data_IF_770713808974
#
_entry.id   IF_770713808974
#
_cell.length_a   1.000
_cell.length_b   1.000
_cell.length_c   1.000
_cell.angle_alpha   90.00
_cell.angle_beta   90.00
_cell.angle_gamma   90.00
#
_symmetry.space_group_name_H-M   'P 1'
#
loop_
_entity.id
_entity.type
_entity.pdbx_description
1 polymer ?
#
# COMPACT_ATOMS: atom_id res chain seq x y z
N UNK A 1 10.36 -23.24 3.22
CA UNK A 1 9.18 -22.54 2.92
C UNK A 1 9.25 -21.35 2.94
N UNK A 2 8.98 -20.74 1.98
CA UNK A 2 8.68 -19.04 1.49
C UNK A 2 7.23 -18.66 2.12
N UNK A 3 7.91 -18.07 3.53
CA UNK A 3 6.03 -17.39 3.72
C UNK A 3 6.36 -16.14 2.98
N UNK A 4 5.47 -16.06 1.95
CA UNK A 4 4.57 -15.41 1.29
C UNK A 4 3.96 -14.54 2.24
N UNK A 5 4.27 -13.16 2.61
CA UNK A 5 3.50 -12.48 3.06
C UNK A 5 2.22 -11.36 2.17
N UNK A 6 1.52 -11.44 2.04
CA UNK A 6 0.29 -10.30 1.74
C UNK A 6 0.90 -9.36 2.20
N UNK A 7 0.90 -8.44 1.37
CA UNK A 7 1.15 -6.42 1.81
C UNK A 7 -0.54 -6.16 2.06
N UNK A 8 -0.39 -4.85 2.95
CA UNK A 8 -1.67 -4.55 3.00
C UNK A 8 -1.45 -2.73 2.29
N UNK A 9 -2.53 -2.72 1.53
CA UNK A 9 -2.45 -0.82 1.60
C UNK A 9 -3.40 -0.32 1.95
N UNK A 10 -2.51 1.09 2.57
CA UNK A 10 -3.06 2.29 3.66
C UNK A 10 -3.30 3.39 2.87
N UNK A 11 -4.17 4.60 3.23
CA UNK A 11 -3.92 5.55 2.36
C UNK A 11 -4.11 6.74 3.55
N UNK A 12 -2.77 7.17 2.90
CA UNK A 12 -2.35 8.54 4.08
C UNK A 12 -2.95 9.55 3.14
N UNK A 13 -2.91 10.85 3.99
CA UNK A 13 -3.03 11.88 3.50
C UNK A 13 -2.09 12.97 3.91
N UNK A 14 -1.04 13.89 3.01
CA UNK A 14 -0.27 14.60 3.64
C UNK A 14 -0.69 15.79 3.94
N UNK A 15 -0.07 16.80 4.22
CA UNK A 15 -0.75 17.70 5.09
C UNK A 15 -0.87 18.65 3.48
N UNK A 16 -0.59 19.09 2.34
CA UNK A 16 -1.08 19.35 1.71
C UNK A 16 -2.11 19.01 1.10
N UNK A 17 -3.05 18.09 1.71
CA UNK A 17 -4.24 17.39 1.24
C UNK A 17 -3.95 15.71 0.24
N UNK A 18 -3.02 15.86 -0.33
CA UNK A 18 -2.43 14.99 -1.51
C UNK A 18 -2.83 13.19 -0.69
N UNK A 19 -3.34 12.76 -1.26
CA UNK A 19 -3.54 11.30 -1.12
C UNK A 19 -2.68 10.40 -1.20
N UNK A 20 -2.22 9.74 -0.64
CA UNK A 20 -1.00 8.50 -1.29
C UNK A 20 -1.14 7.02 -0.83
N UNK A 21 -0.55 5.92 -1.18
CA UNK A 21 -1.12 4.89 -0.99
C UNK A 21 0.44 3.78 -0.31
N UNK A 22 0.44 3.73 1.14
CA UNK A 22 1.30 2.81 1.83
C UNK A 22 1.54 1.80 1.45
N UNK A 23 2.35 0.85 1.41
CA UNK A 23 2.32 -0.09 1.77
C UNK A 23 2.82 -1.30 3.19
N UNK A 24 2.34 -1.49 3.20
CA UNK A 24 2.40 -2.26 4.95
C UNK A 24 2.61 -3.75 4.89
N UNK A 25 3.69 -4.61 5.68
CA UNK A 25 3.53 -5.89 5.95
C UNK A 25 2.24 -6.46 6.93
N UNK A 26 1.63 -7.07 6.04
CA UNK A 26 0.54 -7.41 6.61
C UNK A 26 0.38 -8.09 8.04
N UNK A 27 -0.72 -8.70 9.18
CA UNK A 27 -0.65 -8.65 10.15
C UNK A 27 0.22 -9.82 10.83
N UNK A 28 0.22 -10.72 9.43
CA UNK A 28 1.19 -12.22 9.76
C UNK A 28 2.81 -11.98 9.42
N UNK A 29 3.81 -11.21 9.09
CA UNK A 29 4.47 -11.14 8.38
C UNK A 29 5.16 -10.83 9.56
N UNK A 30 6.41 -11.15 9.53
CA UNK A 30 7.56 -10.44 9.80
C UNK A 30 7.83 -9.05 9.15
N UNK A 31 8.02 -7.63 9.90
CA UNK A 31 8.34 -6.61 9.28
C UNK A 31 9.77 -6.65 7.67
N UNK A 32 9.34 -7.21 6.43
CA UNK A 32 10.09 -7.70 5.38
C UNK A 32 10.90 -6.76 5.23
N UNK A 33 10.95 -5.48 5.83
CA UNK A 33 11.94 -4.22 5.64
C UNK A 33 11.54 -3.35 7.08
N UNK A 34 12.34 -2.60 7.41
CA UNK A 34 12.04 -1.29 8.35
C UNK A 34 11.65 -0.12 7.52
N UNK A 35 11.51 -0.28 6.16
CA UNK A 35 11.17 0.76 4.96
C UNK A 35 9.72 0.76 5.14
N UNK A 36 9.12 1.67 4.83
CA UNK A 36 8.02 2.18 4.33
C UNK A 36 7.71 2.29 2.84
N UNK A 37 7.45 1.12 1.76
CA UNK A 37 7.46 1.66 0.75
C UNK A 37 5.77 2.36 0.08
N UNK A 38 5.55 2.84 -0.77
CA UNK A 38 4.27 3.66 -1.05
C UNK A 38 4.69 4.19 -2.43
N UNK A 39 3.26 5.19 -2.68
CA UNK A 39 3.29 5.48 -4.21
C UNK A 39 2.45 6.34 -4.20
N UNK A 40 2.81 7.96 -4.80
CA UNK A 40 1.58 8.92 -4.78
C UNK A 40 0.97 8.57 -6.05
N UNK A 41 -0.58 8.82 -5.70
CA UNK A 41 -1.49 9.18 -6.73
C UNK A 41 -1.52 10.53 -7.30
N UNK A 42 -1.85 10.57 -8.53
CA UNK A 42 -2.15 12.19 -9.49
C UNK A 42 -2.74 13.16 -8.50
N UNK A 43 -2.19 14.32 -9.10
CA UNK A 43 -2.52 15.47 -8.15
C UNK A 43 -3.93 15.78 -8.46
N UNK A 44 -5.12 15.82 -7.02
CA UNK A 44 -6.60 15.42 -7.48
C UNK A 44 -7.21 14.87 -7.16
N UNK A 45 -6.44 13.65 -6.95
CA UNK A 45 -7.54 11.96 -6.35
C UNK A 45 -7.86 12.48 -5.47
N UNK A 46 -8.88 12.28 -4.95
CA UNK A 46 -10.33 11.89 -4.36
C UNK A 46 -9.66 11.04 -3.38
N UNK A 47 -10.01 10.97 -1.69
CA UNK A 47 -9.47 9.99 -1.01
C UNK A 47 -10.22 9.12 -1.15
N UNK A 48 -11.64 8.79 -1.57
CA UNK A 48 -12.06 8.00 -1.84
C UNK A 48 -11.82 7.04 -2.98
N UNK A 49 -10.86 7.98 -4.44
CA UNK A 49 -10.94 7.16 -5.25
C UNK A 49 -9.46 6.72 -4.65
N UNK A 50 -8.77 7.11 -3.52
CA UNK A 50 -7.47 6.69 -3.08
C UNK A 50 -7.43 5.22 -2.54
N UNK A 51 -8.97 5.40 -1.60
CA UNK A 51 -9.65 4.29 -1.29
C UNK A 51 -9.98 2.90 -1.93
N UNK A 52 -10.73 2.97 -2.68
CA UNK A 52 -11.02 2.23 -3.96
C UNK A 52 -9.57 1.54 -4.75
N UNK A 53 -8.68 2.45 -5.04
CA UNK A 53 -7.16 1.67 -5.86
C UNK A 53 -6.52 1.29 -4.33
N UNK A 54 -6.21 1.68 -3.29
CA UNK A 54 -5.92 0.78 -2.22
C UNK A 54 -6.70 -0.75 -1.98
N UNK A 55 -8.25 -0.76 -1.81
CA UNK A 55 -8.80 -2.06 -2.16
C UNK A 55 -8.74 -2.94 -2.91
N UNK A 56 -8.72 -2.16 -4.50
CA UNK A 56 -8.49 -3.08 -5.59
C UNK A 56 -6.93 -3.41 -5.69
N UNK A 57 -5.97 -2.69 -4.64
CA UNK A 57 -4.37 -3.77 -4.96
C UNK A 57 -4.39 -4.58 -3.80
N UNK A 58 -5.15 -4.31 -2.90
CA UNK A 58 -5.13 -5.51 -1.55
C UNK A 58 -6.17 -6.69 -2.12
N UNK A 59 -7.02 -6.43 -2.80
CA UNK A 59 -8.01 -7.46 -3.37
C UNK A 59 -7.07 -8.58 -4.76
N UNK A 60 -6.07 -7.49 -5.73
CA UNK A 60 -5.86 -8.20 -6.66
C UNK A 60 -4.51 -8.76 -6.52
N UNK A 61 -3.68 -8.41 -5.94
CA UNK A 61 -2.09 -8.18 -5.64
C UNK A 61 -1.57 -9.23 -4.85
N UNK A 62 -1.45 -10.29 -5.46
CA UNK A 62 -1.06 -11.30 -3.78
C UNK A 62 0.21 -11.79 -4.05
N UNK A 63 0.97 -11.22 -4.45
CA UNK A 63 2.89 -11.15 -3.98
C UNK A 63 3.38 -9.44 -4.65
N UNK A 64 4.39 -9.17 -3.75
CA UNK A 64 4.95 -7.93 -4.11
C UNK A 64 6.91 -8.79 -4.32
N UNK A 65 7.45 -8.44 -5.46
CA UNK A 65 8.56 -9.37 -5.55
C UNK A 65 9.48 -7.37 -5.70
N UNK A 66 10.38 -7.54 -5.04
CA UNK A 66 11.67 -6.61 -6.06
C UNK A 66 12.71 -7.31 -6.61
N UNK A 67 12.84 -6.54 -8.18
CA UNK A 67 13.41 -7.26 -8.97
C UNK A 67 15.01 -6.48 -8.67
#
# INVERSE_FOLDING_TARGET
MTTIARPTFVVHVGDDGQPWIRIEPGPQSSPITDSSYGFQLAPGTSRADAEQVAKYLGEKLEYFIKL
#
